data_IF_223317552266
#
_entry.id   IF_223317552266
#
_cell.length_a   1.000
_cell.length_b   1.000
_cell.length_c   1.000
_cell.angle_alpha   90.00
_cell.angle_beta   90.00
_cell.angle_gamma   90.00
#
_symmetry.space_group_name_H-M   'P 1'
#
loop_
_entity.id
_entity.type
_entity.pdbx_description
1 polymer ?
#
# COMPACT_ATOMS: atom_id res chain seq x y z
N UNK A 1 10.90 -63.37 -11.42
CA UNK A 1 10.97 -63.14 -12.70
C UNK A 1 11.38 -61.71 -12.53
N UNK A 2 11.92 -61.35 -13.49
CA UNK A 2 13.02 -60.26 -13.59
C UNK A 2 12.72 -58.96 -12.94
N UNK A 3 13.69 -58.26 -12.18
CA UNK A 3 15.33 -57.24 -12.41
C UNK A 3 14.93 -56.01 -13.82
N UNK A 4 15.21 -55.27 -13.84
CA UNK A 4 15.99 -54.25 -13.93
C UNK A 4 15.53 -53.35 -14.79
N UNK A 5 15.25 -52.12 -14.92
CA UNK A 5 16.22 -50.93 -16.09
C UNK A 5 15.53 -49.69 -15.18
N UNK A 6 16.46 -48.85 -14.73
CA UNK A 6 17.62 -47.89 -14.86
C UNK A 6 17.28 -47.23 -16.58
N UNK A 7 17.61 -45.96 -16.21
CA UNK A 7 18.50 -45.08 -17.17
C UNK A 7 17.88 -43.52 -17.71
N UNK A 8 17.70 -42.84 -17.13
CA UNK A 8 19.36 -41.91 -17.61
C UNK A 8 18.28 -40.98 -18.66
N UNK A 9 18.74 -39.53 -18.24
CA UNK A 9 19.46 -38.55 -18.69
C UNK A 9 18.56 -37.47 -18.53
N UNK A 10 19.81 -36.20 -18.08
CA UNK A 10 20.88 -35.48 -18.11
C UNK A 10 20.79 -34.58 -19.27
N UNK A 11 20.72 -33.49 -18.85
CA UNK A 11 21.36 -32.05 -19.54
C UNK A 11 21.41 -30.88 -18.54
N UNK A 12 22.28 -30.55 -17.65
CA UNK A 12 23.35 -29.86 -17.83
C UNK A 12 22.98 -28.63 -17.90
N UNK A 13 23.45 -27.63 -17.19
CA UNK A 13 24.80 -26.90 -17.13
C UNK A 13 25.00 -26.12 -15.86
N UNK A 14 25.97 -26.37 -14.77
CA UNK A 14 27.22 -26.14 -15.11
C UNK A 14 27.37 -23.97 -14.11
N UNK A 15 27.81 -23.42 -13.79
CA UNK A 15 29.60 -24.23 -12.79
C UNK A 15 30.02 -22.95 -12.21
N UNK A 16 30.48 -23.39 -10.80
CA UNK A 16 31.95 -22.87 -10.41
C UNK A 16 32.34 -22.64 -9.57
N UNK A 17 32.17 -24.08 -8.87
CA UNK A 17 33.62 -23.61 -7.76
C UNK A 17 34.73 -24.18 -8.16
N UNK A 18 36.30 -23.63 -8.09
CA UNK A 18 37.34 -24.39 -8.53
C UNK A 18 38.26 -23.56 -7.08
N UNK A 19 38.58 -24.64 -6.38
CA UNK A 19 39.64 -25.09 -6.09
C UNK A 19 41.06 -24.42 -5.22
N UNK A 20 41.46 -23.92 -4.08
CA UNK A 20 42.42 -25.47 -3.22
C UNK A 20 43.52 -25.47 -3.58
N UNK A 21 44.68 -24.67 -3.00
CA UNK A 21 46.18 -25.66 -2.07
C UNK A 21 47.18 -25.50 -3.15
N UNK A 22 48.11 -25.53 -2.38
CA UNK A 22 49.60 -25.83 -1.78
C UNK A 22 50.79 -24.97 -1.68
N UNK A 23 51.10 -24.44 -0.62
CA UNK A 23 52.70 -24.29 -0.27
C UNK A 23 54.03 -24.13 -1.04
N UNK A 24 54.63 -23.23 -0.66
CA UNK A 24 56.12 -23.41 -0.46
C UNK A 24 56.63 -22.11 0.60
N UNK A 25 57.96 -22.34 0.93
CA UNK A 25 58.56 -22.15 2.51
C UNK A 25 59.17 -20.83 2.72
N UNK A 26 59.30 -20.72 3.93
CA UNK A 26 60.42 -20.65 4.69
C UNK A 26 60.48 -18.95 5.68
N UNK A 27 61.02 -19.67 6.69
CA UNK A 27 61.86 -19.11 8.28
C UNK A 27 61.86 -17.29 8.57
N UNK A 28 61.89 -17.57 9.70
CA UNK A 28 62.35 -16.51 10.38
C UNK A 28 62.47 -15.22 11.11
N UNK A 29 61.84 -14.98 12.10
CA UNK A 29 62.81 -14.08 13.45
C UNK A 29 61.76 -13.60 14.47
N UNK A 30 61.65 -14.09 15.65
CA UNK A 30 61.57 -13.75 16.89
C UNK A 30 61.25 -12.23 16.82
N UNK A 31 60.55 -11.47 17.75
CA UNK A 31 60.49 -11.21 19.35
C UNK A 31 59.06 -10.18 19.59
N UNK A 32 58.66 -10.78 20.55
CA UNK A 32 58.14 -9.99 22.00
C UNK A 32 57.00 -8.71 21.26
N UNK A 33 56.20 -9.16 22.16
CA UNK A 33 55.07 -8.25 23.30
C UNK A 33 54.87 -6.57 22.99
N UNK A 34 53.93 -6.84 22.64
CA UNK A 34 52.97 -5.63 22.96
C UNK A 34 51.61 -6.10 23.28
N UNK A 35 51.24 -6.08 24.52
CA UNK A 35 50.01 -5.77 25.50
C UNK A 35 48.69 -5.94 24.73
N UNK A 36 48.40 -7.37 24.91
CA UNK A 36 46.84 -7.50 25.12
C UNK A 36 46.34 -7.01 26.59
N UNK A 37 45.50 -5.86 26.13
CA UNK A 37 44.49 -5.26 27.11
C UNK A 37 43.01 -6.14 26.71
N UNK A 38 42.98 -7.36 26.65
CA UNK A 38 41.34 -8.03 27.44
C UNK A 38 40.71 -6.72 28.30
N UNK A 39 40.16 -5.89 27.63
CA UNK A 39 39.23 -5.37 28.55
C UNK A 39 38.12 -6.49 28.44
N UNK A 40 38.02 -7.31 29.42
CA UNK A 40 36.84 -8.01 29.82
C UNK A 40 35.70 -7.19 30.24
N UNK A 41 35.16 -6.74 29.06
CA UNK A 41 34.23 -5.93 29.65
C UNK A 41 33.19 -7.17 30.09
N UNK A 42 32.56 -6.41 31.43
CA UNK A 42 32.03 -7.24 32.26
C UNK A 42 30.64 -7.56 31.79
N UNK A 43 30.07 -8.72 31.89
CA UNK A 43 28.98 -9.54 31.30
C UNK A 43 27.87 -8.82 31.33
N UNK A 44 27.72 -7.93 33.22
CA UNK A 44 26.38 -7.55 33.27
C UNK A 44 26.58 -6.00 32.44
N UNK A 45 27.89 -5.68 32.22
CA UNK A 45 27.56 -4.32 31.46
C UNK A 45 27.23 -4.73 29.99
N UNK A 46 27.61 -6.05 29.02
CA UNK A 46 27.66 -6.40 27.76
C UNK A 46 25.92 -6.34 27.43
N UNK A 47 25.31 -7.23 29.02
CA UNK A 47 23.90 -7.58 28.92
C UNK A 47 23.43 -6.07 29.11
N UNK A 48 23.99 -5.14 30.15
CA UNK A 48 22.99 -3.85 30.09
C UNK A 48 23.00 -3.34 28.89
N UNK A 49 24.33 -3.08 27.67
CA UNK A 49 23.72 -2.43 26.47
C UNK A 49 22.74 -3.15 25.94
N UNK A 50 23.12 -4.67 25.57
CA UNK A 50 22.37 -5.29 24.79
C UNK A 50 20.75 -4.88 24.86
N UNK A 51 20.41 -4.88 26.46
CA UNK A 51 18.90 -4.68 26.84
C UNK A 51 18.62 -3.37 26.26
N UNK A 52 19.48 -2.06 26.95
CA UNK A 52 19.22 -0.61 26.41
C UNK A 52 19.24 -0.35 24.97
N UNK A 53 19.92 -1.37 23.40
CA UNK A 53 19.85 -1.11 22.24
C UNK A 53 18.76 -2.37 22.02
N UNK A 54 18.16 -3.41 22.45
CA UNK A 54 16.99 -3.72 22.36
C UNK A 54 15.40 -2.96 22.68
N UNK A 55 16.08 -2.02 23.70
CA UNK A 55 14.64 -1.21 23.77
C UNK A 55 14.50 0.11 23.16
N UNK A 56 15.05 0.28 22.48
CA UNK A 56 15.60 1.88 21.61
C UNK A 56 15.48 1.15 20.35
N UNK A 57 15.28 -0.01 20.19
CA UNK A 57 14.88 -0.48 18.79
C UNK A 57 13.94 -0.83 19.04
N UNK A 58 13.14 -1.43 20.39
CA UNK A 58 11.69 -1.41 20.38
C UNK A 58 10.83 -0.40 20.84
N UNK A 59 11.30 0.73 21.01
CA UNK A 59 10.58 2.20 21.13
C UNK A 59 10.34 2.78 19.61
N UNK A 60 11.79 2.72 19.10
CA UNK A 60 11.80 2.90 17.83
C UNK A 60 10.99 2.23 16.82
N UNK A 61 10.69 1.12 16.84
CA UNK A 61 9.56 0.05 15.88
C UNK A 61 8.26 0.68 16.73
N UNK A 62 7.71 0.93 18.07
CA UNK A 62 6.71 0.90 18.01
C UNK A 62 6.25 2.27 17.86
N UNK A 63 7.27 3.39 17.88
CA UNK A 63 6.52 4.34 16.97
C UNK A 63 6.51 4.60 15.38
N UNK A 64 7.00 3.91 14.71
CA UNK A 64 6.79 3.70 13.25
C UNK A 64 5.76 2.63 13.29
N UNK A 65 5.27 1.62 13.91
CA UNK A 65 3.98 1.30 14.21
C UNK A 65 3.08 2.17 14.26
N UNK A 66 3.15 2.93 15.34
CA UNK A 66 1.35 3.93 15.42
C UNK A 66 1.72 4.82 14.47
N UNK A 67 2.66 5.42 13.79
CA UNK A 67 2.64 6.20 12.68
C UNK A 67 2.07 5.58 11.49
N UNK A 68 2.60 4.15 10.91
CA UNK A 68 2.08 3.65 10.10
C UNK A 68 0.03 3.32 10.49
N UNK A 69 -0.16 3.15 11.86
CA UNK A 69 -1.36 2.46 11.96
C UNK A 69 -2.27 3.99 11.27
N UNK A 70 -1.62 5.15 12.20
CA UNK A 70 -2.40 6.27 11.80
C UNK A 70 -2.58 6.81 10.25
N UNK A 71 -1.49 6.50 9.31
CA UNK A 71 -1.50 6.16 8.35
C UNK A 71 -2.90 5.50 7.32
N UNK A 72 -2.59 4.16 7.82
CA UNK A 72 -3.80 3.59 7.11
C UNK A 72 -5.34 3.92 7.63
N UNK A 73 -5.40 3.98 8.98
CA UNK A 73 -6.42 4.97 9.41
C UNK A 73 -6.87 5.76 8.75
N UNK A 74 -6.08 6.75 8.32
CA UNK A 74 -6.52 8.17 7.13
C UNK A 74 -6.57 7.24 5.74
N UNK A 75 -6.15 6.45 5.02
CA UNK A 75 -5.96 5.79 3.82
C UNK A 75 -7.48 5.16 3.88
N UNK A 76 -7.59 4.49 4.67
CA UNK A 76 -9.16 3.88 5.04
C UNK A 76 -10.34 4.56 4.90
N UNK A 77 -10.31 5.83 5.34
CA UNK A 77 -11.02 6.42 5.83
C UNK A 77 -11.48 7.88 4.36
N UNK A 78 -9.91 7.67 3.69
CA UNK A 78 -10.22 8.17 2.24
C UNK A 78 -10.85 7.38 1.39
N UNK A 79 -10.21 6.44 1.33
CA UNK A 79 -11.34 5.02 0.25
C UNK A 79 -12.88 5.18 0.96
N UNK A 80 -13.06 5.33 1.62
CA UNK A 80 -14.54 5.30 1.86
C UNK A 80 -15.08 6.79 1.63
N UNK A 81 -14.41 8.24 1.65
CA UNK A 81 -15.03 8.87 1.45
C UNK A 81 -15.41 9.30 -0.45
N UNK A 82 -14.04 9.16 -0.97
CA UNK A 82 -13.51 8.78 -2.52
C UNK A 82 -13.88 7.97 -3.46
N UNK A 83 -14.32 6.45 -2.91
CA UNK A 83 -14.63 5.25 -3.36
C UNK A 83 -15.50 5.48 -4.36
N UNK A 84 -16.85 6.03 -4.20
CA UNK A 84 -17.69 6.29 -5.22
C UNK A 84 -17.64 7.05 -6.11
N UNK A 85 -16.50 7.93 -5.71
CA UNK A 85 -16.26 9.38 -7.02
C UNK A 85 -16.62 9.29 -8.19
N UNK A 86 -15.89 7.94 -8.55
CA UNK A 86 -15.55 7.49 -10.43
C UNK A 86 -17.38 7.48 -10.31
N UNK A 87 -17.72 7.21 -9.39
CA UNK A 87 -19.40 6.25 -10.15
C UNK A 87 -20.17 7.21 -9.74
N UNK A 88 -20.27 8.25 -8.93
CA UNK A 88 -20.53 9.61 -9.21
C UNK A 88 -20.66 10.34 -9.97
N UNK A 89 -19.38 10.46 -10.66
CA UNK A 89 -18.72 11.57 -11.83
C UNK A 89 -19.74 10.92 -13.51
N UNK A 90 -19.67 9.73 -13.32
CA UNK A 90 -20.47 8.47 -14.63
C UNK A 90 -21.61 8.74 -14.46
N UNK A 91 -22.35 9.02 -13.28
CA UNK A 91 -23.51 9.44 -12.89
C UNK A 91 -23.79 11.17 -13.62
N UNK A 92 -22.99 11.64 -13.70
CA UNK A 92 -23.62 13.26 -13.80
C UNK A 92 -24.40 13.76 -15.55
N UNK A 93 -24.08 12.85 -16.41
CA UNK A 93 -24.31 12.74 -17.22
C UNK A 93 -25.51 12.72 -17.69
N UNK A 94 -26.19 11.45 -16.74
CA UNK A 94 -27.17 10.84 -16.62
C UNK A 94 -28.28 12.04 -16.48
N UNK A 95 -27.85 12.75 -14.91
CA UNK A 95 -28.48 14.02 -14.41
C UNK A 95 -28.51 15.09 -15.53
N UNK A 96 -27.78 15.66 -16.00
CA UNK A 96 -27.63 16.76 -17.16
C UNK A 96 -28.63 15.83 -18.50
N UNK A 97 -29.22 14.98 -18.80
CA UNK A 97 -29.74 14.74 -19.52
C UNK A 97 -31.11 14.57 -19.05
N UNK A 98 -31.58 14.15 -17.91
CA UNK A 98 -32.94 14.31 -17.30
C UNK A 98 -33.37 15.95 -17.55
N UNK A 99 -32.38 16.88 -16.67
CA UNK A 99 -32.46 18.03 -17.04
C UNK A 99 -32.36 18.65 -18.31
N UNK A 100 -32.10 18.02 -19.45
CA UNK A 100 -32.26 18.72 -21.21
C UNK A 100 -33.52 18.18 -20.74
N UNK A 101 -33.65 16.92 -20.99
CA UNK A 101 -35.44 16.26 -20.81
C UNK A 101 -35.91 17.08 -20.52
N UNK A 102 -36.48 17.36 -19.07
CA UNK A 102 -37.34 19.07 -18.21
C UNK A 102 -37.13 19.67 -18.76
N UNK A 103 -36.40 20.58 -19.25
CA UNK A 103 -36.38 21.31 -20.10
C UNK A 103 -37.00 21.83 -21.64
N UNK A 104 -36.91 20.80 -22.01
CA UNK A 104 -37.28 20.58 -23.51
C UNK A 104 -38.53 20.41 -23.12
N UNK A 105 -39.04 19.47 -22.16
CA UNK A 105 -40.61 19.01 -22.88
C UNK A 105 -41.36 20.07 -21.60
N UNK A 106 -41.29 21.48 -21.12
CA UNK A 106 -41.61 22.02 -19.97
C UNK A 106 -42.39 22.92 -20.94
N UNK A 107 -42.50 22.86 -22.16
CA UNK A 107 -43.34 24.12 -23.10
C UNK A 107 -44.54 23.03 -23.77
N UNK A 108 -44.38 21.52 -24.07
CA UNK A 108 -45.50 21.19 -25.14
C UNK A 108 -46.46 19.97 -24.02
N UNK A 109 -45.45 19.99 -22.99
CA UNK A 109 -45.71 18.84 -22.08
C UNK A 109 -45.83 18.92 -20.43
N UNK A 110 -46.16 20.59 -19.98
CA UNK A 110 -46.10 20.86 -18.70
C UNK A 110 -47.08 20.62 -17.96
N UNK A 111 -48.56 19.86 -18.54
CA UNK A 111 -49.88 19.23 -17.54
C UNK A 111 -49.36 17.43 -17.35
N UNK A 112 -48.76 16.77 -18.06
CA UNK A 112 -48.80 15.88 -18.44
C UNK A 112 -47.88 15.53 -17.29
N UNK A 113 -49.01 13.70 -16.66
CA UNK A 113 -48.62 13.12 -15.34
C UNK A 113 -47.23 12.40 -15.38
N UNK A 114 -46.85 12.31 -16.71
CA UNK A 114 -45.16 11.74 -17.13
C UNK A 114 -44.23 12.77 -16.83
N UNK A 115 -44.64 13.73 -16.70
CA UNK A 115 -43.82 15.27 -16.59
C UNK A 115 -43.45 15.23 -15.58
N UNK A 116 -44.51 15.26 -14.35
CA UNK A 116 -44.41 15.26 -13.00
C UNK A 116 -43.76 14.01 -12.73
N UNK A 117 -43.88 12.71 -12.86
CA UNK A 117 -42.92 11.55 -12.51
C UNK A 117 -41.62 11.75 -13.29
N UNK A 118 -41.09 12.35 -13.92
CA UNK A 118 -39.63 13.00 -14.59
C UNK A 118 -39.41 13.97 -13.54
N UNK A 119 -40.01 14.75 -12.86
CA UNK A 119 -39.65 15.92 -11.74
C UNK A 119 -38.84 15.10 -10.76
N UNK A 120 -40.25 14.41 -10.12
CA UNK A 120 -40.01 13.44 -8.88
C UNK A 120 -38.66 12.23 -8.62
N UNK A 121 -38.48 11.79 -10.39
CA UNK A 121 -37.14 11.09 -10.59
C UNK A 121 -36.27 12.26 -10.18
N UNK A 122 -36.08 13.02 -10.75
CA UNK A 122 -35.10 14.28 -11.06
C UNK A 122 -34.81 14.41 -9.70
N UNK A 123 -36.27 14.59 -8.32
CA UNK A 123 -35.74 14.71 -7.29
C UNK A 123 -35.01 14.05 -6.82
N UNK A 124 -35.65 12.69 -6.70
CA UNK A 124 -34.76 11.63 -5.69
C UNK A 124 -33.43 11.09 -6.20
N UNK A 125 -33.12 11.59 -7.29
CA UNK A 125 -31.59 11.57 -7.76
C UNK A 125 -30.51 13.04 -7.07
N UNK A 126 -31.59 13.94 -6.85
CA UNK A 126 -30.70 15.15 -5.96
C UNK A 126 -30.62 14.55 -4.82
N UNK A 127 -31.81 14.09 -3.73
CA UNK A 127 -32.09 13.88 -2.52
C UNK A 127 -31.05 12.70 -2.32
N UNK A 128 -30.38 11.63 -3.69
CA UNK A 128 -29.74 10.68 -3.91
C UNK A 128 -27.86 11.07 -3.81
N UNK A 129 -27.57 12.34 -4.46
CA UNK A 129 -26.49 13.18 -4.13
C UNK A 129 -26.42 13.87 -2.99
N UNK A 130 -27.26 14.28 -2.38
CA UNK A 130 -26.91 14.84 -1.53
C UNK A 130 -26.94 14.00 0.08
N UNK A 131 -27.43 12.59 -0.05
CA UNK A 131 -26.85 11.77 0.99
C UNK A 131 -25.16 11.28 0.40
N UNK A 132 -25.09 11.21 -0.59
CA UNK A 132 -23.48 10.84 -0.55
C UNK A 132 -22.90 11.69 -0.51
N UNK A 133 -22.83 12.81 0.23
CA UNK A 133 -22.04 14.44 0.12
C UNK A 133 -21.62 14.89 -1.11
N UNK A 134 -22.52 14.47 -2.31
CA UNK A 134 -22.32 15.36 -3.01
C UNK A 134 -22.87 16.40 -3.73
N UNK A 135 -22.62 17.55 -3.24
CA UNK A 135 -23.10 19.00 -3.80
C UNK A 135 -22.77 19.62 -5.45
N UNK A 136 -23.95 20.25 -5.82
CA UNK A 136 -23.60 21.09 -6.80
C UNK A 136 -23.04 22.38 -6.81
N UNK A 137 -22.64 22.55 -7.51
CA UNK A 137 -21.56 23.78 -7.62
C UNK A 137 -22.45 25.38 -7.73
N UNK A 138 -22.37 26.00 -7.55
CA UNK A 138 -23.19 27.16 -8.01
C UNK A 138 -21.94 27.84 -8.91
N UNK A 139 -22.75 28.01 -10.46
CA UNK A 139 -21.92 27.94 -11.33
C UNK A 139 -22.38 29.26 -12.20
N UNK A 140 -22.55 30.38 -11.13
CA UNK A 140 -23.20 31.96 -11.50
C UNK A 140 -23.06 32.66 -10.65
N UNK A 141 -21.42 33.40 -11.01
CA UNK A 141 -21.25 34.69 -10.18
C UNK A 141 -21.01 35.16 -8.96
N UNK A 142 -20.39 34.22 -8.06
CA UNK A 142 -20.02 34.36 -6.98
C UNK A 142 -18.92 33.64 -6.89
N UNK A 143 -17.78 34.77 -6.01
CA UNK A 143 -16.29 34.58 -6.32
C UNK A 143 -15.68 33.43 -5.07
#
# INVERSE_FOLDING_TARGET
>A
MAKQKKNTNKSEDKMSKKKVAESETLENSASETTVEQEQTVDPLVALQTEMDLLNDKYLRLNAEFQNYRKRVEKEKTDIFKFGNEKFMMELLPIMDNFERAIAASEQDHADSKIFDGVKMIKKSLDDFFDKNDVKKINALGMP
#
